data_IF_739225911104
#
_entry.id   IF_739225911104
#
_cell.length_a   1.000
_cell.length_b   1.000
_cell.length_c   1.000
_cell.angle_alpha   90.00
_cell.angle_beta   90.00
_cell.angle_gamma   90.00
#
_symmetry.space_group_name_H-M   'P 1'
#
loop_
_entity.id
_entity.type
_entity.pdbx_description
1 polymer ?
#
# COMPACT_ATOMS: atom_id res chain seq x y z
N UNK A 1 -6.62 -0.67 8.20
CA UNK A 1 -7.87 -0.99 8.07
C UNK A 1 -8.20 -2.09 8.46
N UNK A 2 -7.16 -3.68 8.10
CA UNK A 2 -7.02 -4.68 8.78
C UNK A 2 -7.87 -4.77 10.52
N UNK A 3 -9.19 -5.58 10.56
CA UNK A 3 -9.99 -5.91 11.37
C UNK A 3 -9.49 -4.44 12.44
N UNK A 4 -10.15 -3.39 12.03
CA UNK A 4 -10.30 -1.78 12.38
C UNK A 4 -8.66 -1.44 13.15
N UNK A 5 -7.45 -2.24 12.71
CA UNK A 5 -6.10 -1.64 13.34
C UNK A 5 -6.18 -2.84 14.18
N UNK A 6 -6.80 -3.84 14.40
CA UNK A 6 -6.03 -4.91 15.55
C UNK A 6 -5.10 -5.46 14.93
N UNK A 7 -4.82 -5.72 13.55
CA UNK A 7 -3.52 -5.90 13.23
C UNK A 7 -1.94 -5.34 14.02
N UNK A 8 -2.22 -3.88 12.95
CA UNK A 8 -1.45 -2.65 13.75
C UNK A 8 -0.75 -3.07 15.00
N UNK A 9 -1.76 -3.16 16.12
CA UNK A 9 -1.87 -3.20 17.80
C UNK A 9 -1.08 -4.46 17.81
N UNK A 10 -1.74 -5.85 17.25
CA UNK A 10 -0.97 -6.48 17.75
C UNK A 10 0.63 -7.07 17.30
N UNK A 11 0.67 -6.27 16.05
CA UNK A 11 2.15 -6.76 15.06
C UNK A 11 2.80 -5.58 16.12
N UNK A 12 2.21 -4.18 16.60
CA UNK A 12 3.08 -3.54 17.02
C UNK A 12 3.69 -4.12 18.74
N UNK A 13 2.90 -4.92 19.62
CA UNK A 13 3.52 -5.74 20.45
C UNK A 13 4.76 -6.92 20.19
N UNK A 14 4.23 -7.15 18.96
CA UNK A 14 5.81 -9.22 18.87
C UNK A 14 6.52 -8.08 18.01
N UNK A 15 6.97 -6.79 17.81
CA UNK A 15 7.67 -5.98 17.33
C UNK A 15 8.09 -5.20 18.01
N UNK A 16 8.16 -5.29 19.33
CA UNK A 16 8.98 -4.69 20.48
C UNK A 16 10.28 -4.98 20.83
N UNK A 17 11.44 -4.39 20.85
CA UNK A 17 12.85 -5.19 20.81
C UNK A 17 13.08 -5.47 19.80
N UNK A 18 12.85 -5.51 18.55
CA UNK A 18 13.20 -6.50 17.22
C UNK A 18 12.70 -5.04 15.76
N UNK A 19 12.66 -4.02 16.10
CA UNK A 19 11.63 -3.08 15.07
C UNK A 19 12.76 -2.65 13.54
N UNK A 20 14.17 -2.45 14.56
CA UNK A 20 15.08 -2.50 13.38
C UNK A 20 15.73 -3.29 12.68
N UNK A 21 15.43 -4.58 12.91
CA UNK A 21 15.57 -5.73 11.80
C UNK A 21 14.60 -6.23 11.05
N UNK A 22 13.28 -5.33 10.98
CA UNK A 22 12.54 -5.60 10.40
C UNK A 22 11.50 -4.51 9.58
N UNK A 23 11.45 -4.91 8.04
CA UNK A 23 10.57 -3.99 7.00
C UNK A 23 8.95 -3.69 7.59
N UNK A 24 8.73 -2.83 8.14
CA UNK A 24 7.16 -2.73 8.47
C UNK A 24 6.60 -2.17 7.40
N UNK A 25 5.47 -2.59 6.77
CA UNK A 25 4.54 -1.75 5.93
C UNK A 25 3.08 -1.67 6.38
N UNK A 26 2.49 -0.54 6.27
CA UNK A 26 1.12 -0.16 6.06
C UNK A 26 0.25 0.13 5.01
N UNK A 27 -0.71 0.67 4.90
CA UNK A 27 -1.54 1.00 4.10
C UNK A 27 -2.33 1.89 4.43
N UNK A 28 -3.00 2.95 3.84
CA UNK A 28 -4.10 3.97 3.81
C UNK A 28 -5.20 3.66 2.35
N UNK A 29 -6.65 4.64 2.00
CA UNK A 29 -7.17 4.61 1.50
C UNK A 29 -8.79 4.39 2.26
N UNK A 30 -8.84 3.23 2.86
CA UNK A 30 -10.08 2.24 3.16
C UNK A 30 -10.92 3.15 4.91
N UNK A 31 -11.50 3.27 4.76
CA UNK A 31 -12.43 3.76 5.87
C UNK A 31 -12.42 2.92 7.24
N UNK A 32 -11.87 4.13 8.23
CA UNK A 32 -11.51 3.16 9.63
C UNK A 32 -12.33 3.38 10.35
N UNK A 33 -13.53 4.73 10.14
CA UNK A 33 -14.69 5.03 10.81
C UNK A 33 -15.94 5.60 10.16
N UNK A 34 -17.10 5.92 10.58
CA UNK A 34 -17.61 6.22 9.74
C UNK A 34 -17.91 7.94 9.16
N UNK A 35 -16.40 8.77 9.49
CA UNK A 35 -16.70 9.74 9.26
C UNK A 35 -16.34 9.85 7.91
N UNK A 36 -16.87 10.81 7.47
CA UNK A 36 -16.72 11.59 5.87
C UNK A 36 -14.59 11.50 5.53
N UNK A 37 -14.20 12.22 6.65
CA UNK A 37 -12.85 12.46 6.05
C UNK A 37 -11.63 11.09 6.44
N UNK A 38 -12.21 10.37 7.03
CA UNK A 38 -11.71 8.82 7.13
C UNK A 38 -11.50 7.83 6.39
N UNK A 39 -11.28 8.61 5.06
CA UNK A 39 -11.34 7.53 3.71
C UNK A 39 -10.59 8.27 2.63
N UNK A 40 -10.47 7.45 1.74
CA UNK A 40 -9.12 8.07 0.34
C UNK A 40 -8.14 8.44 0.56
N UNK A 41 -7.31 9.36 0.00
CA UNK A 41 -6.04 10.00 -0.53
C UNK A 41 -5.91 11.27 0.34
N UNK A 42 -6.84 12.29 0.77
CA UNK A 42 -6.79 13.51 0.65
C UNK A 42 -5.76 13.80 1.84
N UNK A 43 -4.89 14.95 1.85
CA UNK A 43 -4.02 15.47 2.93
C UNK A 43 -4.43 15.08 4.65
N UNK A 44 -5.63 15.65 4.50
CA UNK A 44 -6.37 15.28 6.08
C UNK A 44 -6.37 13.65 6.42
N UNK A 45 -6.65 12.88 5.71
CA UNK A 45 -6.97 11.21 6.02
C UNK A 45 -5.79 10.72 5.80
N UNK A 46 -4.66 10.96 5.12
CA UNK A 46 -3.08 10.32 4.99
C UNK A 46 -2.89 10.87 6.10
N UNK A 47 -2.95 12.35 6.58
CA UNK A 47 -2.07 12.47 7.95
C UNK A 47 -2.69 11.65 9.51
N UNK A 48 -3.85 11.75 9.33
CA UNK A 48 -4.54 11.25 10.84
C UNK A 48 -4.20 9.53 10.65
N UNK A 49 -4.20 9.08 9.31
CA UNK A 49 -3.74 7.88 9.29
C UNK A 49 -3.03 7.32 9.79
N UNK A 50 -2.16 8.09 8.97
CA UNK A 50 -0.61 7.49 9.72
C UNK A 50 0.20 7.76 11.16
N UNK A 51 -0.40 8.84 11.65
CA UNK A 51 -0.30 9.16 13.18
C UNK A 51 -1.05 7.96 13.72
N UNK A 52 -2.16 7.67 13.34
CA UNK A 52 -2.82 6.19 14.36
C UNK A 52 -2.00 5.30 14.01
N UNK A 53 -1.65 4.71 12.83
CA UNK A 53 -0.87 3.51 12.57
C UNK A 53 0.19 3.26 13.02
N UNK A 54 1.30 4.48 13.32
CA UNK A 54 2.52 4.39 14.29
C UNK A 54 2.33 4.51 15.59
N UNK A 55 1.03 5.15 16.47
CA UNK A 55 0.68 5.18 17.56
C UNK A 55 0.29 3.56 17.72
N UNK A 56 -0.92 2.50 17.22
CA UNK A 56 -1.01 1.19 17.31
C UNK A 56 0.05 0.22 17.12
N UNK A 57 1.21 0.34 15.86
CA UNK A 57 2.28 0.24 15.98
C UNK A 57 3.32 0.32 17.07
N UNK A 58 3.45 1.18 18.08
CA UNK A 58 4.26 1.52 18.34
C UNK A 58 5.61 1.86 17.90
N UNK A 59 5.74 2.43 17.15
CA UNK A 59 6.66 3.20 16.37
C UNK A 59 6.56 4.56 15.98
N UNK A 60 8.17 5.24 15.88
CA UNK A 60 8.04 6.20 15.35
C UNK A 60 8.05 6.75 13.69
N UNK A 61 8.23 5.16 12.93
CA UNK A 61 8.28 4.99 11.29
C UNK A 61 7.70 3.63 10.59
N UNK A 62 7.33 3.95 9.81
CA UNK A 62 6.40 3.04 8.68
C UNK A 62 8.03 3.22 7.32
N UNK A 63 8.41 1.64 7.39
CA UNK A 63 9.81 1.18 6.28
C UNK A 63 8.39 1.62 4.86
N UNK A 64 7.65 1.16 4.45
CA UNK A 64 6.81 1.27 3.21
C UNK A 64 5.29 1.62 4.14
N UNK A 65 5.04 2.66 3.24
CA UNK A 65 3.69 3.27 3.46
C UNK A 65 2.82 3.01 2.36
N UNK A 66 1.86 2.58 1.43
CA UNK A 66 1.18 2.11 0.67
C UNK A 66 -0.54 2.74 0.46
N UNK A 67 -0.37 3.45 -0.82
CA UNK A 67 -1.48 3.83 -0.73
C UNK A 67 -2.47 2.57 -1.14
N UNK A 68 -3.45 2.80 -0.67
CA UNK A 68 -4.42 0.90 -0.84
C UNK A 68 -4.92 0.56 -2.34
N UNK A 69 -5.37 2.00 -2.81
CA UNK A 69 -5.59 2.12 -4.03
C UNK A 69 -5.76 3.41 -4.80
N UNK A 70 -5.90 3.77 -6.15
CA UNK A 70 -6.14 4.91 -6.57
C UNK A 70 -7.43 5.82 -6.11
N UNK A 71 -7.26 7.37 -5.65
CA UNK A 71 -8.65 7.95 -5.38
C UNK A 71 -8.79 8.70 -6.71
N UNK A 72 -9.85 9.04 -7.22
CA UNK A 72 -10.50 9.41 -8.43
C UNK A 72 -11.00 10.73 -7.54
N UNK A 73 -11.17 10.93 -6.75
CA UNK A 73 -11.91 12.27 -5.86
C UNK A 73 -10.41 13.08 -5.36
N UNK A 74 -9.54 12.83 -5.48
CA UNK A 74 -8.71 13.38 -4.19
C UNK A 74 -7.62 13.66 -5.50
N UNK A 75 -7.14 15.22 -6.25
CA UNK A 75 -6.07 15.38 -7.21
C UNK A 75 -4.54 14.84 -6.82
N UNK A 76 -3.92 13.88 -7.30
CA UNK A 76 -2.59 13.19 -7.00
C UNK A 76 -1.60 14.07 -6.42
N UNK A 77 -1.57 15.18 -7.14
CA UNK A 77 -0.59 16.16 -6.37
C UNK A 77 -0.46 16.66 -5.26
N UNK A 78 -2.26 16.49 -4.82
CA UNK A 78 -2.32 16.74 -2.93
C UNK A 78 -1.59 15.69 -2.42
N UNK A 79 -2.03 14.20 -3.07
CA UNK A 79 -1.64 12.94 -2.61
C UNK A 79 -0.12 12.92 -2.23
N UNK A 80 0.28 13.08 -3.68
CA UNK A 80 1.85 12.91 -3.74
C UNK A 80 2.51 14.18 -3.00
N UNK A 81 2.11 14.96 -2.67
CA UNK A 81 2.49 16.21 -1.77
C UNK A 81 3.12 16.12 -0.23
N UNK A 82 1.85 15.05 -0.09
CA UNK A 82 1.49 15.08 1.54
C UNK A 82 2.47 13.51 2.01
N UNK A 83 2.59 12.78 0.86
CA UNK A 83 3.33 11.53 1.26
C UNK A 83 5.28 12.34 0.97
N UNK A 84 5.48 13.13 0.18
CA UNK A 84 7.00 13.87 0.47
C UNK A 84 6.63 14.72 1.57
N UNK A 85 5.80 14.46 2.10
CA UNK A 85 5.70 15.75 3.80
C UNK A 85 6.15 14.63 5.13
N UNK A 86 5.36 13.75 4.53
CA UNK A 86 6.12 12.45 5.43
C UNK A 86 6.97 11.66 5.12
N UNK A 87 8.22 11.53 4.08
CA UNK A 87 9.21 10.97 3.97
C UNK A 87 10.33 11.94 4.77
N UNK A 88 9.66 13.45 4.04
CA UNK A 88 10.63 14.53 5.18
C UNK A 88 11.05 15.08 6.25
N UNK A 89 9.87 14.89 6.86
CA UNK A 89 9.39 13.83 8.46
C UNK A 89 9.69 12.96 9.27
N UNK A 90 10.23 12.03 8.27
CA UNK A 90 10.85 10.62 8.78
C UNK A 90 9.56 9.74 9.49
N UNK A 91 8.42 10.23 8.82
CA UNK A 91 7.26 9.33 9.32
C UNK A 91 7.63 7.86 8.62
N UNK A 92 7.23 7.89 7.20
CA UNK A 92 7.69 7.22 6.08
C UNK A 92 9.20 7.30 5.53
N UNK A 93 9.52 6.04 5.47
CA UNK A 93 10.73 6.23 4.49
C UNK A 93 10.84 5.65 2.92
N UNK A 94 9.90 4.76 2.42
CA UNK A 94 9.54 4.72 1.38
C UNK A 94 8.08 4.51 0.63
N UNK A 95 7.57 5.32 -0.45
CA UNK A 95 6.63 4.88 -0.49
C UNK A 95 6.15 3.75 -1.48
N UNK A 96 4.45 3.30 -1.69
CA UNK A 96 4.07 2.41 -2.28
C UNK A 96 2.59 2.49 -2.64
N UNK A 97 2.38 1.70 -3.77
CA UNK A 97 1.12 2.21 -4.47
C UNK A 97 0.72 0.97 -4.82
N UNK A 98 -0.84 0.49 -4.11
CA UNK A 98 -1.16 -0.92 -4.38
C UNK A 98 -2.40 -0.32 -5.52
N UNK A 99 -3.03 -1.65 -6.37
CA UNK A 99 -4.37 -1.23 -6.99
C UNK A 99 -4.47 -0.17 -7.76
N UNK A 100 -3.38 0.26 -8.19
CA UNK A 100 -3.30 1.37 -9.19
C UNK A 100 -2.84 1.01 -10.74
N UNK A 101 -3.42 1.95 -11.74
CA UNK A 101 -3.32 1.44 -13.47
C UNK A 101 -1.84 1.81 -13.71
N UNK A 102 -1.11 1.34 -14.52
CA UNK A 102 0.37 1.56 -14.89
C UNK A 102 0.20 2.87 -14.87
N UNK A 103 -0.26 3.79 -16.14
CA UNK A 103 -0.71 5.39 -16.51
C UNK A 103 -0.79 6.15 -14.94
N UNK A 104 -1.40 5.84 -14.17
CA UNK A 104 -1.60 6.28 -12.88
C UNK A 104 -0.52 6.13 -12.14
N UNK A 105 0.67 5.12 -11.73
CA UNK A 105 1.78 5.09 -11.35
C UNK A 105 2.50 6.22 -12.14
N UNK A 106 2.88 6.04 -13.63
CA UNK A 106 3.91 6.58 -14.43
C UNK A 106 3.40 8.14 -14.10
N UNK A 107 2.00 8.66 -13.91
CA UNK A 107 1.44 10.25 -14.04
C UNK A 107 2.29 10.67 -12.38
N UNK A 108 1.72 9.53 -11.20
CA UNK A 108 2.70 10.07 -9.89
C UNK A 108 4.00 10.46 -10.19
N UNK A 109 4.64 9.46 -10.71
CA UNK A 109 6.05 9.51 -11.18
C UNK A 109 6.85 11.03 -11.29
N UNK A 110 5.83 11.34 -12.67
CA UNK A 110 6.37 12.32 -13.77
C UNK A 110 5.92 13.52 -12.86
N UNK A 111 4.97 13.52 -12.02
CA UNK A 111 4.23 14.83 -10.75
C UNK A 111 5.67 14.56 -9.49
N UNK A 112 5.99 13.79 -8.88
CA UNK A 112 7.04 13.76 -8.17
C UNK A 112 8.65 14.31 -8.45
N UNK A 113 8.97 13.90 -10.06
CA UNK A 113 10.01 14.27 -10.52
C UNK A 113 10.05 15.65 -10.61
N UNK A 114 9.19 16.35 -11.64
CA UNK A 114 8.91 17.11 -11.47
C UNK A 114 8.95 18.55 -10.43
N UNK A 115 8.88 17.89 -9.13
CA UNK A 115 8.03 19.30 -8.23
C UNK A 115 9.64 18.48 -7.01
N UNK A 116 10.75 17.60 -7.73
CA UNK A 116 11.50 17.10 -6.84
C UNK A 116 11.29 16.49 -5.35
N UNK A 117 9.76 15.43 -5.39
CA UNK A 117 9.08 15.06 -4.21
C UNK A 117 10.06 13.46 -4.36
N UNK A 118 9.72 13.25 -3.42
CA UNK A 118 9.87 10.96 -3.07
C UNK A 118 9.00 11.18 -3.98
N UNK A 119 9.37 9.77 -4.62
CA UNK A 119 8.75 8.53 -5.57
C UNK A 119 8.00 7.23 -5.18
N UNK A 120 7.01 6.99 -5.81
CA UNK A 120 6.82 5.21 -5.66
C UNK A 120 8.49 4.64 -5.41
N UNK A 121 8.65 3.69 -5.07
CA UNK A 121 9.22 3.02 -4.78
C UNK A 121 9.02 1.52 -5.01
N UNK A 122 7.95 1.27 -4.57
CA UNK A 122 7.23 0.01 -4.85
C UNK A 122 5.43 -0.08 -5.10
N UNK A 123 5.45 -1.32 -5.61
CA UNK A 123 4.00 -1.45 -6.44
C UNK A 123 3.61 -3.14 -6.08
N UNK A 124 2.21 -2.64 -5.57
CA UNK A 124 1.77 -4.23 -4.92
C UNK A 124 0.30 -4.71 -5.84
N UNK A 125 0.66 -5.10 -6.85
CA UNK A 125 -0.38 -5.47 -7.98
C UNK A 125 -1.36 -6.63 -7.35
N UNK A 126 -2.20 -7.18 -7.93
CA UNK A 126 -2.85 -8.44 -8.00
C UNK A 126 -2.14 -9.34 -9.15
N UNK A 127 -1.32 -10.46 -8.61
CA UNK A 127 -0.58 -11.38 -9.84
C UNK A 127 -0.39 -12.81 -9.09
N UNK A 128 -0.50 -13.31 -10.16
CA UNK A 128 -0.36 -15.10 -9.77
C UNK A 128 -1.11 -16.03 -10.99
N UNK A 129 -0.99 -16.67 -11.36
CA UNK A 129 -0.55 -17.39 -12.57
C UNK A 129 -2.51 -17.63 -13.26
N UNK A 130 -3.88 -17.46 -12.29
CA UNK A 130 -5.05 -17.16 -12.69
C UNK A 130 -5.26 -15.78 -12.82
N UNK A 131 -4.26 -14.93 -12.74
CA UNK A 131 -4.58 -13.21 -12.59
C UNK A 131 -3.70 -12.36 -13.02
N UNK A 132 -3.45 -12.61 -15.14
CA UNK A 132 -2.05 -12.30 -15.35
C UNK A 132 -2.08 -11.13 -15.85
N UNK A 133 -3.31 -10.08 -15.91
CA UNK A 133 -3.55 -8.92 -16.31
C UNK A 133 -2.18 -7.49 -16.04
N UNK A 134 -1.22 -8.00 -14.77
CA UNK A 134 -0.38 -6.98 -14.70
C UNK A 134 0.78 -7.60 -15.57
N UNK A 135 1.00 -8.23 -16.24
CA UNK A 135 1.71 -8.28 -17.43
C UNK A 135 1.64 -7.68 -18.56
N UNK A 136 0.34 -6.78 -18.64
CA UNK A 136 0.12 -6.17 -19.66
C UNK A 136 0.90 -4.99 -19.84
N UNK A 137 0.74 -4.37 -18.64
CA UNK A 137 1.12 -2.82 -18.43
C UNK A 137 1.97 -2.69 -17.44
N UNK A 138 1.86 -3.21 -16.04
CA UNK A 138 1.84 -2.94 -14.95
C UNK A 138 3.59 -3.40 -14.56
N UNK A 139 3.66 -4.81 -15.12
CA UNK A 139 5.34 -5.31 -14.88
C UNK A 139 5.88 -4.55 -15.79
N UNK A 140 5.94 -4.54 -16.86
CA UNK A 140 6.61 -3.76 -17.60
C UNK A 140 7.21 -2.31 -17.28
N UNK A 141 6.22 -1.56 -16.89
CA UNK A 141 5.74 -0.23 -16.40
C UNK A 141 6.99 -0.05 -15.55
N UNK A 142 7.29 -1.49 -14.33
CA UNK A 142 7.22 -0.90 -13.14
C UNK A 142 9.32 -1.66 -13.51
N UNK A 143 9.30 -2.37 -14.39
CA UNK A 143 10.60 -2.68 -14.80
C UNK A 143 11.21 -1.65 -15.63
N UNK A 144 10.53 -0.74 -16.48
CA UNK A 144 11.39 0.27 -16.94
C UNK A 144 11.39 1.60 -16.12
N UNK A 145 10.57 1.51 -14.99
CA UNK A 145 10.68 2.97 -13.84
C UNK A 145 12.08 2.36 -12.71
N UNK A 146 12.31 1.07 -12.90
CA UNK A 146 12.86 0.60 -11.76
C UNK A 146 12.21 0.52 -10.21
N UNK A 147 11.14 0.08 -10.63
CA UNK A 147 10.34 0.18 -9.27
C UNK A 147 10.08 -1.37 -8.31
N UNK A 148 9.98 -2.13 -7.43
CA UNK A 148 10.03 -2.63 -6.30
C UNK A 148 8.71 -3.32 -7.09
N UNK A 149 8.47 -4.55 -7.44
CA UNK A 149 7.06 -5.67 -7.08
C UNK A 149 7.02 -6.37 -5.82
N UNK A 150 5.83 -6.20 -5.42
CA UNK A 150 5.58 -7.28 -4.18
C UNK A 150 3.88 -7.76 -4.19
N UNK A 151 3.72 -8.75 -4.85
CA UNK A 151 2.23 -8.89 -5.46
C UNK A 151 1.73 -9.49 -4.34
N UNK A 152 0.12 -9.60 -4.43
CA UNK A 152 -0.48 -9.76 -3.38
C UNK A 152 -1.86 -11.11 -4.01
N UNK A 153 -1.73 -11.98 -3.19
CA UNK A 153 -2.91 -13.25 -3.60
C UNK A 153 -2.30 -13.89 -4.49
N UNK A 154 -0.73 -15.05 -4.37
CA UNK A 154 -0.24 -15.97 -5.26
C UNK A 154 -1.07 -16.73 -5.38
N UNK A 155 -1.75 -17.65 -4.56
CA UNK A 155 -2.34 -18.79 -4.30
C UNK A 155 -3.95 -18.31 -5.13
N UNK A 156 -4.12 -17.24 -5.46
CA UNK A 156 -5.71 -16.87 -6.68
C UNK A 156 -6.64 -17.27 -5.72
N UNK A 157 -6.83 -17.07 -4.07
CA UNK A 157 -7.59 -16.85 -3.00
C UNK A 157 -7.76 -18.61 -2.41
N UNK A 158 -6.85 -19.64 -3.13
CA UNK A 158 -6.67 -20.33 -2.47
C UNK A 158 -6.82 -21.50 -3.38
N UNK A 159 -7.60 -21.21 -5.02
CA UNK A 159 -7.26 -21.68 -5.74
C UNK A 159 -6.47 -22.73 -6.26
N UNK A 160 -4.99 -22.35 -6.31
CA UNK A 160 -3.70 -22.43 -6.74
C UNK A 160 -3.27 -23.69 -5.71
N UNK A 161 -3.64 -23.76 -4.52
CA UNK A 161 -3.34 -24.65 -3.28
C UNK A 161 -3.85 -26.33 -3.38
N UNK A 162 -4.17 -26.36 -4.39
CA UNK A 162 -4.68 -28.14 -4.44
C UNK A 162 -6.53 -28.28 -3.89
N UNK A 163 -6.71 -27.72 -2.71
CA UNK A 163 -7.91 -27.73 -1.88
C UNK A 163 -9.21 -27.90 -2.54
N UNK A 164 -9.36 -27.18 -4.09
CA UNK A 164 -10.41 -27.28 -4.72
C UNK A 164 -10.48 -28.55 -6.02
N UNK A 165 -11.04 -29.40 -5.88
CA UNK A 165 -10.82 -30.81 -6.95
C UNK A 165 -12.42 -30.99 -7.51
N UNK A 166 -12.51 -31.67 -8.45
CA UNK A 166 -13.65 -31.41 -9.12
C UNK A 166 -14.79 -32.04 -8.12
N UNK A 167 -14.58 -33.20 -7.14
CA UNK A 167 -14.89 -33.91 -6.18
C UNK A 167 -14.91 -33.48 -4.96
N UNK A 168 -14.44 -32.67 -4.31
CA UNK A 168 -14.00 -31.57 -2.82
C UNK A 168 -14.18 -30.00 -3.35
N UNK A 169 -15.60 -29.69 -3.20
CA UNK A 169 -15.89 -28.26 -3.01
C UNK A 169 -15.90 -27.92 -1.30
N UNK A 170 -15.17 -26.73 -1.13
CA UNK A 170 -14.90 -26.64 0.22
C UNK A 170 -16.34 -25.63 0.80
N UNK A 171 -17.22 -26.56 1.76
CA UNK A 171 -18.24 -25.91 2.63
C UNK A 171 -17.68 -24.27 3.03
N UNK A 172 -19.05 -23.52 2.50
CA UNK A 172 -18.93 -22.12 2.63
C UNK A 172 -18.31 -21.74 4.20
#
# INVERSE_FOLDING_TARGET
VYEKGRSETILGKLISGSRNDLVITSKVYFPTSNDVNARGNTRKNIMNSINESLKRLNTEYIDLYFLHRFDDLTPIEETMRVLDDLVRTGKILYLGASNFAAWQIAKSIGISEKNCWNRFECIQPMYNLVKRQAEVEILPMAMSENIGVINYSPTGGGLLSGKYAKNNQPTK
#
